data_IF_060843418770
#
_entry.id   IF_060843418770
#
_cell.length_a   1.000
_cell.length_b   1.000
_cell.length_c   1.000
_cell.angle_alpha   90.00
_cell.angle_beta   90.00
_cell.angle_gamma   90.00
#
_symmetry.space_group_name_H-M   'P 1'
#
loop_
_entity.id
_entity.type
_entity.pdbx_description
1 polymer ?
#
# COMPACT_ATOMS: atom_id res chain seq x y z
N UNK A 1 -10.14 8.06 11.78
CA UNK A 1 -9.55 8.26 10.31
C UNK A 1 -9.54 7.18 9.75
N UNK A 2 -9.50 7.10 8.22
CA UNK A 2 -9.83 5.71 7.79
C UNK A 2 -9.15 5.97 6.00
N UNK A 3 -8.09 5.63 5.90
CA UNK A 3 -7.09 5.35 4.49
C UNK A 3 -7.75 4.33 3.57
N UNK A 4 -7.60 4.42 3.03
CA UNK A 4 -8.19 3.84 1.88
C UNK A 4 -7.12 3.43 0.24
N UNK A 5 -6.76 2.90 -0.25
CA UNK A 5 -5.37 3.05 -1.43
C UNK A 5 -5.95 1.41 -2.10
N UNK A 6 -6.04 1.84 -3.81
CA UNK A 6 -6.15 0.63 -4.56
C UNK A 6 -4.82 0.95 -5.42
N UNK A 7 -4.15 0.16 -5.37
CA UNK A 7 -2.97 -0.42 -6.01
C UNK A 7 -2.61 -1.16 -6.76
N UNK A 8 -2.20 -0.72 -7.87
CA UNK A 8 -1.69 -1.61 -9.28
C UNK A 8 -0.30 -2.10 -9.52
N UNK A 9 0.04 -3.18 -9.71
CA UNK A 9 1.53 -3.49 -9.84
C UNK A 9 2.11 -3.76 -11.26
N UNK A 10 2.63 -2.97 -12.40
CA UNK A 10 3.03 -3.12 -13.80
C UNK A 10 4.11 -3.90 -14.10
N UNK A 11 4.44 -4.90 -14.72
CA UNK A 11 5.86 -4.97 -15.44
C UNK A 11 6.22 -3.85 -16.08
N UNK A 12 7.38 -3.36 -16.12
CA UNK A 12 7.80 -2.07 -16.68
C UNK A 12 8.32 -2.74 -18.63
N UNK A 13 8.57 -4.40 -18.84
CA UNK A 13 9.15 -4.83 -20.23
C UNK A 13 7.36 -4.71 -20.77
N UNK A 14 6.66 -5.93 -19.99
CA UNK A 14 5.78 -6.16 -20.94
C UNK A 14 4.24 -5.30 -20.96
N UNK A 15 4.49 -4.24 -20.02
CA UNK A 15 3.00 -3.51 -19.56
C UNK A 15 2.25 -3.99 -18.90
N UNK A 16 1.91 -5.60 -18.51
CA UNK A 16 1.30 -6.09 -18.11
C UNK A 16 1.11 -5.33 -16.31
N UNK A 17 -0.24 -5.23 -16.14
CA UNK A 17 -0.73 -5.59 -15.04
C UNK A 17 -0.46 -6.88 -13.79
N UNK A 18 0.22 -7.12 -13.45
CA UNK A 18 0.46 -8.21 -12.49
C UNK A 18 -0.06 -9.03 -11.58
N UNK A 19 -0.56 -7.38 -10.75
CA UNK A 19 -1.17 -8.15 -9.72
C UNK A 19 -2.02 -6.24 -9.55
N UNK A 20 -3.10 -6.93 -8.18
CA UNK A 20 -3.74 -5.42 -7.57
C UNK A 20 -4.21 -5.78 -6.02
N UNK A 21 -3.97 -5.17 -5.56
CA UNK A 21 -4.44 -4.90 -3.87
C UNK A 21 -5.14 -3.43 -3.28
N UNK A 22 -5.94 -3.86 -2.43
CA UNK A 22 -6.73 -2.70 -2.06
C UNK A 22 -6.37 -2.93 -0.52
N UNK A 23 -5.74 -1.60 0.06
CA UNK A 23 -5.21 -1.24 1.36
C UNK A 23 -6.09 -0.36 1.84
N UNK A 24 -7.06 -1.14 3.31
CA UNK A 24 -7.58 -0.05 3.86
C UNK A 24 -7.52 0.02 5.53
N UNK A 25 -6.97 0.93 5.84
CA UNK A 25 -6.24 1.68 7.32
C UNK A 25 -7.17 2.54 7.73
N UNK A 26 -7.29 2.03 9.31
CA UNK A 26 -8.34 2.33 10.42
C UNK A 26 -7.66 2.98 11.28
N UNK A 27 -7.27 4.28 11.50
CA UNK A 27 -6.45 4.55 12.82
C UNK A 27 -7.61 5.60 13.70
N UNK A 28 -7.47 5.32 15.21
CA UNK A 28 -8.18 5.96 16.17
C UNK A 28 -7.57 7.71 16.10
N UNK A 29 -8.22 8.21 16.19
CA UNK A 29 -7.39 9.83 16.93
C UNK A 29 -7.41 10.21 18.61
N UNK A 30 -5.98 10.08 18.57
CA UNK A 30 -5.81 10.06 20.42
C UNK A 30 -6.36 11.44 21.08
N UNK A 31 -7.02 12.33 20.15
CA UNK A 31 -7.72 13.34 20.68
C UNK A 31 -8.86 13.90 19.56
N UNK A 32 -10.02 14.63 19.92
CA UNK A 32 -10.89 14.56 19.21
C UNK A 32 -11.08 16.18 19.32
N UNK A 33 -9.92 16.72 18.62
CA UNK A 33 -9.01 17.87 18.25
C UNK A 33 -8.79 18.19 16.59
N UNK A 34 -8.52 18.99 15.94
CA UNK A 34 -8.01 18.83 14.39
C UNK A 34 -6.56 18.27 14.72
N UNK A 35 -5.79 18.07 15.28
CA UNK A 35 -4.59 17.95 15.50
C UNK A 35 -4.54 16.23 15.48
N UNK A 36 -5.38 16.03 16.31
CA UNK A 36 -5.36 14.38 16.62
C UNK A 36 -6.14 14.01 15.29
N UNK A 37 -6.31 14.76 14.37
CA UNK A 37 -6.84 14.12 12.97
C UNK A 37 -5.88 14.05 12.32
N UNK A 38 -4.79 15.04 12.11
CA UNK A 38 -3.74 15.08 11.31
C UNK A 38 -2.65 14.19 11.75
N UNK A 39 -2.75 14.09 13.56
CA UNK A 39 -1.45 12.67 14.19
C UNK A 39 -2.17 11.58 13.19
N UNK A 40 -3.50 11.24 13.45
CA UNK A 40 -4.20 9.63 13.02
C UNK A 40 -3.85 9.81 11.41
N UNK A 41 -4.38 10.41 10.23
CA UNK A 41 -4.09 10.73 9.26
C UNK A 41 -2.57 10.19 8.61
N UNK A 42 -1.40 11.21 9.06
CA UNK A 42 -0.21 10.84 9.19
C UNK A 42 0.01 8.88 8.89
N UNK A 43 0.10 9.05 10.28
CA UNK A 43 -0.09 7.58 10.74
C UNK A 43 -0.29 6.02 9.81
N UNK A 44 -1.57 6.38 9.26
CA UNK A 44 -2.36 5.83 8.45
C UNK A 44 -1.83 5.73 6.79
N UNK A 45 -1.42 6.65 6.68
CA UNK A 45 -0.19 6.89 5.50
C UNK A 45 0.76 6.04 5.62
N UNK A 46 1.53 5.92 6.85
CA UNK A 46 3.20 5.38 6.77
C UNK A 46 2.65 4.27 6.93
N UNK A 47 1.49 3.66 7.72
CA UNK A 47 1.28 2.20 7.31
C UNK A 47 0.84 1.62 6.29
N UNK A 48 0.03 2.66 5.05
CA UNK A 48 -0.27 1.77 3.83
C UNK A 48 1.19 1.64 3.01
N UNK A 49 1.37 3.22 3.33
CA UNK A 49 3.11 3.02 2.72
C UNK A 49 4.03 1.45 3.00
N UNK A 50 4.16 1.24 3.37
CA UNK A 50 4.94 0.58 4.44
C UNK A 50 4.32 -1.00 4.27
N UNK A 51 2.85 -1.20 3.96
CA UNK A 51 1.88 -2.48 3.19
C UNK A 51 2.29 -2.48 1.76
N UNK A 52 2.48 -1.46 1.17
CA UNK A 52 2.67 -0.87 -0.43
C UNK A 52 4.26 -1.56 -0.47
N UNK A 53 4.77 -1.05 0.17
CA UNK A 53 6.26 -1.65 -0.06
C UNK A 53 6.92 -2.80 0.02
N UNK A 54 6.18 -3.40 1.07
CA UNK A 54 6.10 -5.02 0.97
C UNK A 54 5.86 -5.52 0.04
N UNK A 55 4.58 -5.36 -0.39
CA UNK A 55 3.53 -5.93 -1.11
C UNK A 55 4.26 -5.79 -2.57
N UNK A 56 4.75 -4.32 -2.70
CA UNK A 56 5.40 -4.65 -4.26
C UNK A 56 6.69 -5.65 -4.31
N UNK A 57 7.45 -5.27 -2.92
CA UNK A 57 8.78 -6.38 -3.11
C UNK A 57 8.52 -8.03 -3.43
N UNK A 58 7.35 -8.55 -2.75
CA UNK A 58 6.92 -9.77 -2.42
C UNK A 58 6.54 -10.10 -4.25
N UNK A 59 5.80 -9.43 -4.49
CA UNK A 59 5.15 -9.65 -5.61
C UNK A 59 6.22 -9.53 -6.83
N UNK A 60 6.60 -8.66 -7.32
CA UNK A 60 7.78 -8.36 -7.87
C UNK A 60 8.96 -9.83 -7.90
N UNK A 61 8.95 -10.47 -6.74
CA UNK A 61 9.97 -11.22 -6.69
C UNK A 61 9.13 -13.24 -7.44
N UNK A 62 8.11 -12.70 -7.18
CA UNK A 62 7.17 -14.00 -7.63
C UNK A 62 7.59 -14.07 -9.20
N UNK A 63 6.84 -12.94 -9.17
CA UNK A 63 6.55 -12.56 -10.61
C UNK A 63 7.75 -12.92 -11.92
N UNK A 64 9.21 -12.30 -11.16
CA UNK A 64 10.62 -12.75 -11.81
C UNK A 64 11.17 -13.85 -11.90
N UNK A 65 10.58 -14.93 -10.70
CA UNK A 65 10.41 -16.04 -10.62
C UNK A 65 9.81 -16.95 -11.89
N UNK A 66 8.68 -16.72 -12.06
CA UNK A 66 7.55 -17.19 -12.82
C UNK A 66 8.51 -16.70 -13.97
N UNK A 67 9.16 -15.96 -14.54
CA UNK A 67 10.02 -15.57 -15.83
C UNK A 67 10.88 -16.07 -15.95
N UNK A 68 11.52 -17.10 -15.35
CA UNK A 68 12.85 -17.55 -15.49
C UNK A 68 12.67 -19.01 -16.36
N UNK A 69 13.71 -19.12 -17.33
CA UNK A 69 13.29 -20.16 -17.93
C UNK A 69 13.39 -21.87 -17.55
#
# INVERSE_FOLDING_TARGET
MRLTLRATLSDNVTRQVIAWQTFDESVPAASDDPYGGVVAANLAVQRVMAQLGRYCATTAALHSRAAAP
#
